data_IF_324496855947
#
_entry.id   IF_324496855947
#
_cell.length_a   1.000
_cell.length_b   1.000
_cell.length_c   1.000
_cell.angle_alpha   90.00
_cell.angle_beta   90.00
_cell.angle_gamma   90.00
#
_symmetry.space_group_name_H-M   'P 1'
#
loop_
_entity.id
_entity.type
_entity.pdbx_description
1 polymer ?
#
# COMPACT_ATOMS: atom_id res chain seq x y z
N UNK A 1 -10.98 -2.79 -16.41
CA UNK A 1 -9.58 -2.59 -16.95
C UNK A 1 -8.86 -2.73 -15.44
N UNK A 2 -7.82 -3.15 -15.71
CA UNK A 2 -6.97 -4.00 -14.02
C UNK A 2 -6.80 -2.51 -13.42
N UNK A 3 -7.15 -2.18 -11.82
CA UNK A 3 -6.70 -1.03 -11.22
C UNK A 3 -4.85 -1.61 -10.93
N UNK A 4 -4.02 -0.36 -11.83
CA UNK A 4 -3.01 -0.46 -11.86
C UNK A 4 -2.12 0.42 -10.67
N UNK A 5 -3.15 0.57 -9.65
CA UNK A 5 -2.57 0.99 -8.50
C UNK A 5 -3.19 -0.50 -6.93
N UNK A 6 -2.42 -0.25 -6.19
CA UNK A 6 -2.48 -1.16 -5.31
C UNK A 6 -3.53 -0.37 -4.50
N UNK A 7 -4.87 -0.80 -4.02
CA UNK A 7 -5.65 -0.37 -3.10
C UNK A 7 -5.61 -0.22 -1.47
N UNK A 8 -4.33 -0.41 -1.56
CA UNK A 8 -3.86 -0.43 0.12
C UNK A 8 -2.55 0.88 0.14
N UNK A 9 -1.59 0.57 -0.33
CA UNK A 9 -0.95 1.57 -0.68
C UNK A 9 -0.34 2.68 -1.25
N UNK A 10 -1.24 2.29 -2.29
CA UNK A 10 -1.77 3.18 -3.44
C UNK A 10 -0.32 3.59 -4.66
N UNK A 11 0.49 2.52 -4.29
CA UNK A 11 1.65 2.06 -5.59
C UNK A 11 1.20 1.47 -6.27
N UNK A 12 2.07 2.03 -7.69
CA UNK A 12 1.55 1.31 -8.92
C UNK A 12 1.89 -0.11 -9.15
N UNK A 13 1.17 -1.14 -9.63
CA UNK A 13 1.12 -2.01 -9.85
C UNK A 13 1.26 -2.36 -11.61
N UNK A 14 2.87 -2.19 -11.79
CA UNK A 14 3.42 -2.31 -13.09
C UNK A 14 3.92 -3.67 -13.99
N UNK A 15 2.96 -4.84 -12.88
CA UNK A 15 3.35 -6.08 -13.15
C UNK A 15 2.38 -7.16 -12.48
N UNK A 16 1.97 -7.90 -13.18
CA UNK A 16 1.69 -9.19 -12.46
C UNK A 16 2.00 -9.89 -11.51
N UNK A 17 4.04 -9.63 -11.10
CA UNK A 17 4.79 -10.44 -10.51
C UNK A 17 4.69 -9.39 -9.23
N UNK A 18 4.50 -7.57 -9.59
CA UNK A 18 4.01 -7.16 -7.97
C UNK A 18 2.96 -6.91 -7.11
N UNK A 19 2.01 -8.13 -7.75
CA UNK A 19 0.67 -8.38 -7.27
C UNK A 19 0.23 -9.42 -6.64
N UNK A 20 -0.48 -9.70 -5.42
CA UNK A 20 -0.26 -10.27 -4.05
C UNK A 20 -1.27 -11.24 -5.11
N UNK A 21 -0.72 -12.83 -4.97
CA UNK A 21 -1.67 -14.01 -5.17
C UNK A 21 -1.34 -13.81 -6.84
N UNK A 22 -0.72 -12.79 -7.98
CA UNK A 22 -0.52 -13.28 -9.02
C UNK A 22 -1.77 -12.35 -9.89
N UNK A 23 -2.88 -11.84 -9.21
CA UNK A 23 -3.94 -11.26 -9.91
C UNK A 23 -4.87 -10.29 -8.97
N UNK A 24 -3.95 -10.31 -7.43
CA UNK A 24 -4.75 -9.42 -7.01
C UNK A 24 -4.86 -8.26 -7.35
N UNK A 25 -5.75 -7.24 -6.10
CA UNK A 25 -5.82 -5.51 -6.43
C UNK A 25 -5.03 -5.09 -5.60
N UNK A 26 -3.94 -6.01 -4.94
CA UNK A 26 -2.51 -5.06 -3.57
C UNK A 26 -1.65 -5.71 -4.72
N UNK A 27 -0.58 -5.16 -4.32
CA UNK A 27 0.95 -5.69 -4.13
C UNK A 27 1.36 -6.29 -2.99
N UNK A 28 2.71 -7.22 -3.59
CA UNK A 28 2.86 -8.30 -2.86
C UNK A 28 3.52 -8.24 -1.29
N UNK A 29 3.82 -6.86 -1.30
CA UNK A 29 3.66 -5.77 0.30
C UNK A 29 2.86 -6.11 1.05
N UNK A 30 1.85 -5.72 0.29
CA UNK A 30 -0.01 -5.30 1.17
C UNK A 30 -0.39 -7.14 1.39
N UNK A 31 -0.31 -7.59 0.39
CA UNK A 31 -1.36 -8.64 0.76
C UNK A 31 -0.02 -9.88 0.99
N UNK A 32 -0.79 -10.71 1.06
CA UNK A 32 0.07 -11.95 1.40
C UNK A 32 0.32 -13.29 0.13
N UNK A 33 0.82 -14.28 -0.15
CA UNK A 33 0.91 -15.55 -0.83
C UNK A 33 -0.54 -15.35 -1.51
N UNK A 34 -1.46 -15.69 -0.88
CA UNK A 34 -2.61 -15.56 -0.93
C UNK A 34 -3.47 -14.68 -1.53
N UNK A 35 -3.00 -13.12 -1.82
CA UNK A 35 -4.04 -12.13 -2.10
C UNK A 35 -4.36 -11.74 -1.31
N UNK A 36 -4.57 -11.98 -0.16
CA UNK A 36 -5.19 -11.17 1.36
C UNK A 36 -4.53 -9.99 1.64
N UNK A 37 -4.90 -9.45 1.95
CA UNK A 37 -4.37 -7.83 2.80
C UNK A 37 -3.94 -8.43 4.20
N UNK A 38 -2.72 -7.28 3.99
CA UNK A 38 -2.28 -7.46 5.42
C UNK A 38 -3.24 -6.73 6.48
N UNK A 39 -2.98 -6.12 7.55
CA UNK A 39 -3.06 -5.44 8.66
C UNK A 39 -2.93 -4.13 8.20
N UNK A 40 -3.77 -2.64 8.48
CA UNK A 40 -3.50 -1.45 8.15
C UNK A 40 -1.99 -1.52 9.25
N UNK A 41 -1.85 -1.59 10.61
CA UNK A 41 -1.06 -1.68 11.29
C UNK A 41 0.45 -2.02 10.67
N UNK A 42 0.52 -2.95 9.82
CA UNK A 42 2.01 -3.83 9.36
C UNK A 42 2.07 -3.19 7.83
N UNK A 43 1.43 -2.88 7.13
CA UNK A 43 1.43 -2.22 6.13
C UNK A 43 2.37 -0.53 6.30
N UNK A 44 1.28 0.14 7.14
CA UNK A 44 1.85 1.57 7.62
C UNK A 44 3.25 0.98 8.05
N UNK A 45 3.63 0.29 8.96
CA UNK A 45 5.00 -0.07 9.32
C UNK A 45 6.37 -0.22 8.71
N UNK A 46 5.32 -1.45 7.57
CA UNK A 46 6.54 -1.55 6.15
C UNK A 46 6.96 -0.45 4.96
N UNK A 47 5.54 0.65 4.88
CA UNK A 47 5.99 1.88 4.11
C UNK A 47 6.63 2.90 4.83
N UNK A 48 6.08 2.96 6.00
CA UNK A 48 7.20 4.24 6.66
C UNK A 48 8.76 3.35 6.63
N UNK A 49 8.89 2.56 7.43
CA UNK A 49 10.59 1.74 7.51
C UNK A 49 11.07 1.43 5.01
N UNK A 50 10.35 1.58 4.40
CA UNK A 50 10.29 1.66 2.90
C UNK A 50 10.90 3.42 2.81
N UNK A 51 10.37 4.48 3.08
CA UNK A 51 10.47 5.58 2.88
C UNK A 51 11.24 6.28 3.43
N UNK A 52 11.71 5.64 5.01
CA UNK A 52 13.00 6.09 5.38
C UNK A 52 13.99 5.96 4.80
N UNK A 53 14.31 4.24 4.30
CA UNK A 53 15.49 4.01 3.93
C UNK A 53 15.71 4.37 2.10
N UNK A 54 14.62 3.70 1.55
CA UNK A 54 14.85 4.45 -0.01
C UNK A 54 14.74 6.07 -0.43
N UNK A 55 13.84 6.56 0.48
CA UNK A 55 13.38 7.94 -0.06
C UNK A 55 14.23 8.89 1.19
N UNK A 56 15.25 8.29 2.16
CA UNK A 56 16.25 9.39 2.94
C UNK A 56 15.34 9.67 4.19
N UNK A 57 13.81 9.77 4.06
CA UNK A 57 13.39 10.75 4.71
C UNK A 57 13.00 10.67 6.70
N UNK A 58 13.05 11.65 7.24
CA UNK A 58 12.94 11.03 8.65
C UNK A 58 11.56 10.76 9.09
N UNK A 59 11.87 9.50 9.83
CA UNK A 59 10.64 9.08 10.42
C UNK A 59 9.57 9.55 10.35
N UNK A 60 9.30 10.94 11.03
CA UNK A 60 7.91 11.64 11.56
C UNK A 60 7.74 12.05 9.58
N UNK A 61 8.54 12.39 8.93
CA UNK A 61 7.78 12.79 7.35
C UNK A 61 7.47 11.62 7.05
N UNK A 62 8.25 10.60 6.93
CA UNK A 62 7.97 9.13 6.52
C UNK A 62 6.16 8.86 6.75
N UNK A 63 6.11 8.79 8.18
CA UNK A 63 4.54 8.51 8.88
C UNK A 63 4.02 9.43 8.53
N UNK A 64 3.79 10.83 8.23
CA UNK A 64 2.64 11.56 7.93
C UNK A 64 2.47 11.33 6.20
N UNK A 65 3.68 11.03 5.94
CA UNK A 65 3.41 10.82 4.39
C UNK A 65 2.50 9.27 3.97
N UNK A 66 2.85 8.62 4.93
CA UNK A 66 2.11 7.38 4.50
C UNK A 66 0.98 7.09 5.08
N UNK A 67 0.47 8.03 6.45
CA UNK A 67 -0.84 8.03 6.69
C UNK A 67 -1.98 8.88 5.93
N UNK A 68 -1.44 10.00 5.43
CA UNK A 68 -2.09 10.93 4.39
C UNK A 68 -2.19 10.16 2.82
N UNK A 69 -1.31 9.36 2.64
CA UNK A 69 -1.32 8.47 1.66
C UNK A 69 -2.75 7.13 1.80
N UNK A 70 -1.83 6.50 2.66
CA UNK A 70 -3.11 5.34 2.90
C UNK A 70 -4.52 5.84 3.27
N UNK A 71 -4.77 7.11 4.00
CA UNK A 71 -5.80 7.93 3.82
C UNK A 71 -6.82 8.11 2.38
N UNK A 72 -6.11 7.94 1.76
CA UNK A 72 -6.45 8.10 0.31
C UNK A 72 -6.80 6.69 -0.66
N UNK A 73 -6.16 5.98 0.13
CA UNK A 73 -6.58 4.43 -0.48
C UNK A 73 -8.05 3.87 -0.30
N UNK A 74 -8.31 3.10 -1.54
CA UNK A 74 -9.69 2.10 -1.03
C UNK A 74 -9.81 1.54 -0.24
N UNK A 75 -8.93 0.84 0.24
CA UNK A 75 -9.20 -0.28 1.53
C UNK A 75 -8.90 0.85 2.93
N UNK A 76 -8.53 1.65 2.72
CA UNK A 76 -8.65 3.14 4.34
C UNK A 76 -9.07 4.30 4.24
N UNK A 77 -9.60 4.15 2.36
CA UNK A 77 -9.65 6.04 3.02
C UNK A 77 -11.44 5.83 3.45
N UNK A 78 -12.10 7.45 3.30
CA UNK A 78 -13.08 7.38 3.73
C UNK A 78 -14.36 7.00 2.53
N UNK A 79 -13.47 6.94 1.83
CA UNK A 79 -14.45 6.93 0.23
C UNK A 79 -15.14 5.39 0.08
N UNK A 80 -15.76 4.95 0.94
CA UNK A 80 -16.55 3.81 0.68
C UNK A 80 -17.69 3.86 0.87
N UNK A 81 -18.44 5.12 1.57
CA UNK A 81 -19.60 5.48 1.57
C UNK A 81 -20.15 6.47 0.54
N UNK A 82 -20.33 6.47 -0.95
CA UNK A 82 -21.43 7.27 -1.25
C UNK A 82 -22.07 6.36 -1.85
#
# INVERSE_FOLDING_TARGET
MKNDICISCGMPLTSSKVRAGGDGDCCIHCGDAKGKLKSRKEIRAQMVAFFMKERKQSQFVAEKYVDCRMGKTEAWGKKGQN
#
